data_IF_527821117811
#
_entry.id   IF_527821117811
#
_cell.length_a   1.000
_cell.length_b   1.000
_cell.length_c   1.000
_cell.angle_alpha   90.00
_cell.angle_beta   90.00
_cell.angle_gamma   90.00
#
_symmetry.space_group_name_H-M   'P 1'
#
loop_
_entity.id
_entity.type
_entity.pdbx_description
1 polymer ?
#
# COMPACT_ATOMS: atom_id res chain seq x y z
N UNK A 1 0.67 -13.84 30.92
CA UNK A 1 -0.25 -13.15 29.78
C UNK A 1 0.43 -11.13 30.03
N UNK A 2 0.79 -11.12 30.89
CA UNK A 2 1.47 -9.68 31.11
C UNK A 2 2.95 -9.64 30.50
N UNK A 3 4.23 -10.88 30.34
CA UNK A 3 4.80 -11.29 30.04
C UNK A 3 4.90 -11.11 28.24
N UNK A 4 3.68 -11.92 28.13
CA UNK A 4 3.69 -12.07 26.53
C UNK A 4 2.89 -10.71 25.65
N UNK A 5 2.23 -9.69 26.59
CA UNK A 5 2.09 -8.23 26.16
C UNK A 5 3.21 -7.78 26.05
N UNK A 6 4.24 -7.83 27.06
CA UNK A 6 5.38 -7.09 26.88
C UNK A 6 6.14 -7.42 25.87
N UNK A 7 6.26 -9.23 25.26
CA UNK A 7 7.49 -9.65 24.52
C UNK A 7 6.59 -8.72 23.02
N UNK A 8 5.51 -9.33 22.76
CA UNK A 8 4.83 -8.66 21.64
C UNK A 8 4.88 -7.55 21.11
N UNK A 9 4.86 -6.33 22.21
CA UNK A 9 4.96 -5.22 22.33
C UNK A 9 6.81 -4.93 21.88
N UNK A 10 7.42 -5.51 22.32
CA UNK A 10 8.80 -5.24 22.07
C UNK A 10 9.23 -5.57 20.14
N UNK A 11 8.85 -6.79 19.94
CA UNK A 11 8.38 -7.47 18.82
C UNK A 11 8.20 -6.25 17.62
N UNK A 12 6.85 -5.44 18.24
CA UNK A 12 6.02 -4.58 16.98
C UNK A 12 6.83 -3.67 17.05
N UNK A 13 7.35 -3.00 17.87
CA UNK A 13 8.24 -1.70 18.19
C UNK A 13 9.28 -1.84 17.25
N UNK A 14 9.50 -2.98 17.55
CA UNK A 14 11.57 -2.97 16.67
C UNK A 14 10.83 -3.16 15.09
N UNK A 15 10.15 -3.86 14.52
CA UNK A 15 9.69 -3.81 13.10
C UNK A 15 8.92 -2.10 12.72
N UNK A 16 8.04 -1.32 14.05
CA UNK A 16 8.02 -0.03 13.78
C UNK A 16 8.84 0.82 13.28
N UNK A 17 10.38 0.70 14.40
CA UNK A 17 11.69 1.76 13.88
C UNK A 17 12.27 1.25 12.46
N UNK A 18 12.27 -0.13 12.29
CA UNK A 18 12.65 -0.76 10.88
C UNK A 18 12.14 0.24 9.83
N UNK A 19 10.76 0.41 9.76
CA UNK A 19 10.04 1.27 9.08
C UNK A 19 9.59 2.11 9.28
N UNK A 20 10.19 2.75 10.24
CA UNK A 20 9.93 4.44 10.04
C UNK A 20 11.38 4.73 9.67
N UNK A 21 12.74 4.39 9.59
CA UNK A 21 13.68 4.49 8.96
C UNK A 21 13.17 4.94 7.69
N UNK A 22 12.85 4.22 6.88
CA UNK A 22 12.56 4.00 5.63
C UNK A 22 11.34 5.13 5.38
N UNK A 23 10.44 5.25 5.95
CA UNK A 23 9.04 6.19 6.29
C UNK A 23 9.34 7.88 6.27
N UNK A 24 10.48 7.79 6.90
CA UNK A 24 10.54 9.47 7.73
C UNK A 24 9.58 10.01 7.52
N UNK A 25 8.42 9.91 8.95
CA UNK A 25 7.48 10.54 9.02
C UNK A 25 7.51 12.09 9.22
N UNK A 26 8.98 12.47 9.65
CA UNK A 26 9.24 13.98 9.48
C UNK A 26 9.44 14.51 8.17
N UNK A 27 10.22 13.90 7.19
CA UNK A 27 10.32 14.59 5.99
C UNK A 27 9.16 14.36 5.16
N UNK A 28 8.35 13.76 5.65
CA UNK A 28 6.84 13.21 4.63
C UNK A 28 5.93 14.22 5.18
N UNK A 29 6.16 14.67 6.50
CA UNK A 29 5.57 16.28 6.88
C UNK A 29 5.89 17.43 6.37
N UNK A 30 7.02 17.39 6.05
CA UNK A 30 7.60 18.82 5.58
C UNK A 30 7.24 18.82 3.95
N UNK A 31 7.30 17.55 2.96
CA UNK A 31 7.19 17.12 1.50
C UNK A 31 5.30 17.72 1.81
N UNK A 32 4.58 17.34 2.34
CA UNK A 32 3.05 17.28 2.61
C UNK A 32 2.54 19.08 2.74
N UNK A 33 3.29 19.09 4.06
CA UNK A 33 3.24 21.12 3.89
C UNK A 33 3.59 22.09 2.76
N UNK A 34 4.58 21.12 2.15
CA UNK A 34 5.53 21.43 0.70
C UNK A 34 4.50 22.01 -0.63
N UNK A 35 3.84 20.54 -0.47
CA UNK A 35 2.78 20.10 -1.40
C UNK A 35 1.66 21.08 -1.55
N UNK A 36 1.17 20.99 0.10
CA UNK A 36 -0.39 21.90 0.07
C UNK A 36 0.02 23.33 0.33
N UNK A 37 1.80 23.79 0.23
CA UNK A 37 1.84 25.49 -0.11
C UNK A 37 1.88 25.43 -1.62
N UNK A 38 2.12 24.40 -2.52
CA UNK A 38 1.82 24.26 -3.87
C UNK A 38 0.80 24.43 -4.63
N UNK A 39 -0.07 24.06 -3.81
CA UNK A 39 -1.81 23.42 -3.78
C UNK A 39 -2.65 25.11 -3.95
N UNK A 40 -1.97 25.53 -2.82
CA UNK A 40 -2.83 26.97 -2.54
C UNK A 40 -2.74 28.09 -3.80
N UNK A 41 -1.36 27.96 -4.44
CA UNK A 41 -1.30 28.54 -5.48
C UNK A 41 -1.77 28.62 -7.30
N UNK A 42 -2.76 29.40 -7.79
CA UNK A 42 -3.38 29.53 -8.59
C UNK A 42 -2.71 28.70 -9.87
N UNK A 43 -1.53 29.12 -9.85
CA UNK A 43 -0.71 28.07 -11.27
C UNK A 43 -0.96 26.95 -11.39
N UNK A 44 -0.88 26.06 -9.88
CA UNK A 44 -0.93 24.98 -9.49
C UNK A 44 -1.92 24.24 -10.59
N UNK A 45 -3.12 24.56 -10.60
CA UNK A 45 -4.20 23.87 -11.14
C UNK A 45 -4.29 24.21 -13.02
N UNK A 46 -3.13 25.17 -13.20
CA UNK A 46 -3.18 24.93 -14.54
C UNK A 46 -2.05 24.01 -15.49
N UNK A 47 -2.18 23.03 -14.64
CA UNK A 47 -1.44 21.65 -15.44
C UNK A 47 -1.78 20.59 -14.76
N UNK A 48 -3.31 20.32 -15.52
CA UNK A 48 -3.67 19.28 -14.65
C UNK A 48 -2.99 17.95 -14.75
N UNK A 49 -2.42 17.14 -15.34
CA UNK A 49 -1.57 16.16 -15.41
C UNK A 49 -0.35 16.51 -13.72
N UNK A 50 0.42 17.48 -14.05
CA UNK A 50 0.98 17.56 -12.74
C UNK A 50 0.43 17.68 -11.62
N UNK A 51 -0.73 18.20 -11.67
CA UNK A 51 -1.54 18.60 -10.38
C UNK A 51 -2.06 17.32 -9.86
N UNK A 52 -2.76 16.36 -10.83
CA UNK A 52 -3.24 15.21 -10.23
C UNK A 52 -2.41 14.18 -9.42
N UNK A 53 -0.66 14.34 -10.59
CA UNK A 53 0.37 13.45 -9.70
C UNK A 53 1.03 14.05 -8.81
N UNK A 54 0.72 15.27 -8.33
CA UNK A 54 1.37 15.89 -6.69
C UNK A 54 0.28 15.23 -5.79
N UNK A 55 -1.04 15.48 -6.20
CA UNK A 55 -2.44 14.99 -5.46
C UNK A 55 -2.27 13.57 -5.29
N UNK A 56 -2.33 12.62 -5.73
CA UNK A 56 -1.76 11.40 -6.09
C UNK A 56 -1.09 11.41 -4.72
N UNK A 57 0.12 11.58 -5.28
CA UNK A 57 1.61 11.55 -3.66
C UNK A 57 1.17 12.14 -2.24
N UNK A 58 0.28 13.17 -2.43
CA UNK A 58 -0.07 14.04 -1.35
C UNK A 58 -0.60 12.77 -0.29
N UNK A 59 -1.87 12.08 -1.12
CA UNK A 59 -2.88 11.73 -0.42
C UNK A 59 -2.09 10.29 -0.26
N UNK A 60 -0.78 9.51 -0.88
CA UNK A 60 -0.18 8.43 -0.54
C UNK A 60 0.67 8.82 1.08
N UNK A 61 0.71 9.97 0.88
CA UNK A 61 1.88 10.71 1.89
C UNK A 61 1.18 10.93 3.34
N UNK A 62 0.01 11.67 3.07
CA UNK A 62 -0.83 11.62 4.00
C UNK A 62 -1.59 10.20 4.87
N UNK A 63 -2.21 9.36 4.50
CA UNK A 63 -2.64 8.00 4.20
C UNK A 63 -1.35 7.15 5.37
N UNK A 64 -0.06 7.32 4.29
CA UNK A 64 1.07 5.90 5.14
C UNK A 64 1.34 6.90 6.77
N UNK A 65 1.85 8.36 6.59
CA UNK A 65 2.09 8.85 7.81
C UNK A 65 0.86 9.06 8.58
N UNK A 66 -0.37 8.63 8.65
CA UNK A 66 -1.27 8.64 9.64
C UNK A 66 -1.53 7.27 10.32
N UNK A 67 -1.14 6.46 9.40
CA UNK A 67 -0.97 4.93 9.45
C UNK A 67 0.63 5.01 10.61
N UNK A 68 0.87 4.96 10.23
CA UNK A 68 2.80 5.32 11.22
C UNK A 68 2.50 6.04 12.71
N UNK A 69 1.89 6.89 12.66
CA UNK A 69 1.58 7.45 13.52
C UNK A 69 0.38 6.97 14.24
N UNK A 70 -0.70 6.84 14.27
CA UNK A 70 -1.90 5.37 14.40
C UNK A 70 -0.83 4.32 15.06
N UNK A 71 -0.04 3.50 14.46
CA UNK A 71 0.49 2.68 15.21
C UNK A 71 1.11 3.23 16.34
N UNK A 72 2.22 4.21 15.95
CA UNK A 72 3.16 4.72 16.88
C UNK A 72 2.20 5.01 18.88
N UNK A 73 1.30 5.85 18.12
CA UNK A 73 0.25 6.12 19.37
C UNK A 73 -0.13 4.89 19.85
N UNK A 74 -0.82 3.80 19.07
CA UNK A 74 -1.69 2.62 19.97
C UNK A 74 -0.42 1.92 20.32
N UNK A 75 0.90 1.68 20.25
CA UNK A 75 1.86 1.11 20.94
C UNK A 75 2.52 1.98 22.33
N UNK A 76 2.62 3.04 22.19
CA UNK A 76 2.50 3.90 23.27
C UNK A 76 1.63 4.02 24.12
N UNK A 77 0.43 3.89 24.14
CA UNK A 77 -0.44 3.74 24.75
C UNK A 77 -0.71 2.31 25.73
N UNK A 78 -0.39 1.14 24.50
CA UNK A 78 -0.45 0.08 25.01
C UNK A 78 0.69 -0.02 26.15
N UNK A 79 2.19 0.17 26.00
CA UNK A 79 2.99 0.12 26.97
C UNK A 79 2.66 1.23 27.98
N UNK A 80 2.01 2.26 28.10
CA UNK A 80 2.09 2.78 29.63
C UNK A 80 0.60 2.14 30.25
N UNK A 81 0.22 1.76 29.74
CA UNK A 81 -1.29 0.47 30.56
C UNK A 81 -0.73 -0.25 31.02
N UNK A 82 0.25 -1.33 30.05
CA UNK A 82 0.71 -2.41 29.88
C UNK A 82 1.92 -2.13 31.83
N UNK A 83 2.33 -1.06 31.54
CA UNK A 83 3.52 -0.72 32.81
C UNK A 83 2.37 -0.37 34.48
N UNK A 84 1.46 0.36 34.07
CA UNK A 84 0.14 0.45 35.02
C UNK A 84 -0.71 -0.98 35.35
N UNK A 85 -0.69 -2.19 34.41
CA UNK A 85 -1.06 -2.88 35.03
C UNK A 85 -0.76 -3.84 35.85
N UNK A 86 -1.47 -4.20 36.82
CA UNK A 86 -1.32 -5.22 38.27
C UNK A 86 -1.31 -6.99 37.70
N UNK A 87 0.07 -7.79 38.52
CA UNK A 87 -0.27 -8.87 38.07
C UNK A 87 -1.66 -9.82 38.55
N UNK A 88 -2.10 -9.98 37.54
CA UNK A 88 -3.53 -10.89 37.65
C UNK A 88 -5.01 -10.14 37.23
N UNK A 89 -4.54 -9.00 36.72
CA UNK A 89 -5.52 -8.06 35.59
C UNK A 89 -6.08 -8.95 34.80
N UNK A 90 -6.75 -10.19 34.35
CA UNK A 90 -6.55 -10.47 33.23
C UNK A 90 -7.33 -9.88 32.13
N UNK A 91 -8.39 -9.30 32.00
CA UNK A 91 -9.20 -8.40 31.80
C UNK A 91 -8.28 -7.38 30.70
N UNK A 92 -7.99 -6.52 31.81
CA UNK A 92 -6.90 -5.19 30.92
C UNK A 92 -6.08 -6.12 29.87
N UNK A 93 -5.03 -7.26 30.69
CA UNK A 93 -4.22 -7.93 30.16
C UNK A 93 -4.68 -8.70 28.52
N UNK A 94 -6.24 -9.17 28.72
CA UNK A 94 -6.99 -9.58 27.28
C UNK A 94 -6.99 -8.31 26.36
N UNK A 95 -7.47 -7.02 26.90
CA UNK A 95 -7.77 -5.90 26.19
C UNK A 95 -6.26 -5.24 25.49
N UNK A 96 -5.19 -5.47 26.22
CA UNK A 96 -3.69 -4.99 25.48
C UNK A 96 -3.59 -6.00 24.29
N UNK A 97 -3.78 -7.00 24.68
CA UNK A 97 -3.38 -8.15 23.43
C UNK A 97 -4.17 -8.12 22.06
N UNK A 98 -5.07 -7.60 22.47
CA UNK A 98 -6.40 -7.19 20.99
C UNK A 98 -5.88 -5.74 20.69
N UNK A 99 -5.55 -4.69 21.26
CA UNK A 99 -4.91 -3.80 20.69
C UNK A 99 -3.72 -3.76 20.06
N UNK A 100 -3.01 -4.81 20.54
CA UNK A 100 -1.38 -4.99 19.56
C UNK A 100 -1.94 -5.74 18.56
N UNK A 101 -2.51 -6.83 18.42
CA UNK A 101 -3.18 -7.76 17.11
C UNK A 101 -3.77 -6.65 16.08
N UNK A 102 -4.46 -5.67 16.68
CA UNK A 102 -5.40 -4.60 15.67
C UNK A 102 -4.22 -4.32 14.80
N UNK A 103 -2.95 -3.66 15.34
CA UNK A 103 -1.83 -3.04 14.63
C UNK A 103 -0.71 -3.69 13.68
N UNK A 104 -0.85 -5.48 14.17
CA UNK A 104 -0.42 -5.74 13.33
C UNK A 104 -0.02 -6.38 11.83
N UNK A 105 -1.43 -6.10 10.95
CA UNK A 105 -1.55 -5.91 9.89
C UNK A 105 -1.48 -4.54 8.98
N UNK A 106 -1.83 -3.35 9.39
CA UNK A 106 -1.20 -2.36 9.36
C UNK A 106 -0.09 -2.27 9.23
N UNK A 107 0.99 -2.63 10.30
CA UNK A 107 2.46 -2.42 10.45
C UNK A 107 3.10 -3.53 9.65
N UNK A 108 2.24 -4.43 9.02
CA UNK A 108 3.21 -5.34 8.32
C UNK A 108 2.89 -4.98 6.94
N UNK A 109 1.78 -3.92 6.51
CA UNK A 109 1.39 -3.75 5.27
C UNK A 109 2.13 -2.29 4.80
N UNK A 110 2.99 -1.90 5.86
CA UNK A 110 3.72 -0.78 6.36
C UNK A 110 5.39 -1.04 5.85
N UNK A 111 5.88 -2.48 6.26
CA UNK A 111 6.74 -3.02 5.85
C UNK A 111 7.05 -3.40 4.54
N UNK A 112 5.79 -4.02 4.08
CA UNK A 112 6.10 -4.21 2.28
C UNK A 112 6.48 -3.20 1.51
N UNK A 113 5.58 -1.92 2.14
CA UNK A 113 5.90 -0.94 1.42
C UNK A 113 7.34 -0.39 1.42
N UNK A 114 8.15 -0.36 2.90
CA UNK A 114 9.50 0.02 3.48
C UNK A 114 10.70 -0.95 2.23
N UNK A 115 9.74 -2.22 2.00
CA UNK A 115 10.57 -2.93 1.26
C UNK A 115 10.65 -2.42 -0.24
N UNK A 116 9.69 -1.69 -0.89
CA UNK A 116 9.79 -1.17 -1.93
C UNK A 116 10.83 0.31 -2.19
N UNK A 117 12.11 -0.70 -2.05
CA UNK A 117 12.79 0.94 -2.20
C UNK A 117 14.24 0.80 -3.13
N UNK A 118 13.47 -0.03 -4.28
CA UNK A 118 14.31 -0.41 -5.64
C UNK A 118 13.89 1.03 -6.48
N UNK A 119 14.83 1.55 -7.37
CA UNK A 119 14.71 2.85 -7.90
C UNK A 119 13.57 3.24 -9.22
N UNK A 120 13.15 1.85 -9.91
CA UNK A 120 12.30 1.66 -10.55
C UNK A 120 10.48 1.62 -9.75
N UNK A 121 10.63 1.36 -8.57
CA UNK A 121 9.44 0.67 -7.28
C UNK A 121 8.46 2.00 -7.70
N UNK A 122 8.78 2.94 -6.87
CA UNK A 122 8.68 4.14 -7.76
C UNK A 122 7.57 4.60 -8.87
N UNK A 123 7.58 4.44 -10.24
CA UNK A 123 6.86 4.18 -11.11
C UNK A 123 5.87 3.72 -11.33
N UNK A 124 4.96 4.36 -12.51
CA UNK A 124 3.97 3.49 -13.36
C UNK A 124 4.24 2.04 -13.58
N UNK A 125 3.37 1.29 -13.62
CA UNK A 125 3.19 0.21 -14.73
C UNK A 125 2.69 0.27 -15.66
N UNK A 126 3.82 -0.58 -16.75
CA UNK A 126 3.03 -1.38 -17.53
C UNK A 126 2.09 -2.39 -17.35
N UNK A 127 1.46 -3.42 -17.40
CA UNK A 127 1.11 -4.37 -16.80
C UNK A 127 0.40 -4.91 -18.31
N UNK A 128 0.61 -6.16 -18.45
CA UNK A 128 0.50 -7.05 -20.12
C UNK A 128 -0.36 -7.93 -19.32
N UNK A 129 -1.31 -8.60 -19.63
CA UNK A 129 -2.03 -10.39 -19.82
C UNK A 129 -2.00 -10.23 -21.64
N UNK A 130 -1.30 -11.63 -21.03
CA UNK A 130 -0.94 -12.72 -22.65
C UNK A 130 -1.76 -13.75 -22.77
N UNK A 131 -3.05 -14.27 -23.39
CA UNK A 131 -2.88 -15.89 -23.09
C UNK A 131 -2.54 -16.82 -23.55
N UNK A 132 -2.45 -17.67 -22.77
CA UNK A 132 -1.74 -18.72 -22.97
C UNK A 132 -1.74 -19.87 -24.14
N UNK A 133 -0.76 -21.11 -23.40
CA UNK A 133 -1.84 -22.27 -24.51
C UNK A 133 -3.09 -22.48 -24.20
N UNK A 134 -4.10 -22.62 -24.83
CA UNK A 134 -5.44 -23.11 -24.11
C UNK A 134 -6.10 -22.83 -25.12
N UNK A 135 -6.52 -21.66 -26.63
CA UNK A 135 -7.43 -21.70 -27.14
C UNK A 135 -8.34 -20.43 -26.16
N UNK A 136 -9.52 -20.59 -26.82
CA UNK A 136 -10.85 -19.97 -26.02
C UNK A 136 -10.37 -19.78 -24.69
N UNK A 137 -10.31 -20.72 -23.89
CA UNK A 137 -10.67 -21.10 -22.46
C UNK A 137 -9.32 -20.07 -21.69
N UNK A 138 -8.36 -20.10 -22.65
CA UNK A 138 -6.79 -19.47 -21.80
C UNK A 138 -7.21 -17.90 -22.02
N UNK A 139 -7.96 -17.49 -23.86
CA UNK A 139 -8.41 -16.19 -23.74
C UNK A 139 -9.23 -15.44 -23.35
N UNK A 140 -10.22 -16.60 -21.80
CA UNK A 140 -10.99 -16.25 -21.12
C UNK A 140 -10.56 -15.65 -19.52
N UNK A 141 -9.50 -16.47 -19.33
CA UNK A 141 -8.91 -16.81 -18.36
C UNK A 141 -8.22 -15.11 -18.51
N UNK A 142 -7.40 -14.99 -19.36
CA UNK A 142 -6.94 -13.73 -19.84
C UNK A 142 -7.63 -12.48 -19.63
N UNK A 143 -8.81 -12.40 -19.69
CA UNK A 143 -10.01 -11.57 -19.21
C UNK A 143 -10.18 -11.56 -18.18
N UNK A 144 -10.57 -12.65 -17.21
CA UNK A 144 -10.46 -12.77 -15.58
C UNK A 144 -9.45 -12.20 -15.22
N UNK A 145 -7.69 -12.24 -15.60
CA UNK A 145 -7.08 -11.30 -15.00
C UNK A 145 -6.58 -9.98 -15.16
N UNK A 146 -7.28 -9.83 -16.46
CA UNK A 146 -7.03 -8.08 -16.66
C UNK A 146 -8.14 -7.05 -15.69
N UNK A 147 -9.49 -8.02 -15.53
CA UNK A 147 -10.33 -7.50 -15.52
C UNK A 147 -9.87 -7.42 -13.66
N UNK A 148 -9.31 -8.41 -12.78
CA UNK A 148 -8.59 -8.53 -11.51
C UNK A 148 -7.93 -7.60 -11.72
N UNK A 149 -6.84 -7.02 -12.02
CA UNK A 149 -5.55 -6.40 -11.93
C UNK A 149 -6.63 -5.11 -12.00
N UNK A 150 -7.18 -4.47 -13.01
CA UNK A 150 -7.94 -3.73 -13.19
C UNK A 150 -8.74 -3.22 -11.71
N UNK A 151 -9.18 -3.88 -11.27
CA UNK A 151 -10.01 -3.48 -9.83
C UNK A 151 -9.34 -3.66 -8.84
N UNK A 152 -8.40 -3.83 -8.78
CA UNK A 152 -6.96 -4.04 -7.66
C UNK A 152 -6.81 -2.82 -7.78
N UNK A 153 -6.31 -2.24 -9.13
CA UNK A 153 -5.79 -0.77 -9.54
C UNK A 153 -6.74 0.26 -8.86
N UNK A 154 -8.06 -0.34 -9.00
CA UNK A 154 -8.93 0.88 -9.05
C UNK A 154 -8.97 0.79 -7.30
N UNK A 155 -9.11 -0.01 -6.62
CA UNK A 155 -9.46 -0.20 -5.47
C UNK A 155 -8.03 0.48 -4.42
N UNK A 156 -6.61 0.51 -5.01
CA UNK A 156 -5.63 0.92 -4.06
C UNK A 156 -5.80 2.70 -4.68
N UNK A 157 -6.81 3.29 -5.38
CA UNK A 157 -6.85 4.66 -6.06
C UNK A 157 -5.83 4.79 -7.01
N UNK A 158 -5.11 3.58 -7.69
CA UNK A 158 -4.31 4.24 -8.48
C UNK A 158 -5.47 5.03 -10.22
N UNK A 159 -4.75 5.58 -11.42
CA UNK A 159 -5.21 5.33 -11.76
C UNK A 159 -4.99 4.46 -13.39
N UNK A 160 -5.64 3.47 -14.40
CA UNK A 160 -5.77 2.91 -15.20
C UNK A 160 -6.16 3.04 -16.53
N UNK A 161 -5.24 2.91 -17.13
CA UNK A 161 -5.59 3.71 -18.73
C UNK A 161 -5.55 2.20 -19.47
N UNK A 162 -6.46 1.74 -20.61
CA UNK A 162 -6.10 0.72 -21.43
C UNK A 162 -5.30 1.16 -22.42
N UNK A 163 -4.21 1.01 -22.80
CA UNK A 163 -3.46 1.08 -23.44
C UNK A 163 -3.41 0.32 -25.07
N UNK A 164 -3.68 -0.62 -25.24
CA UNK A 164 -3.93 -1.92 -26.09
C UNK A 164 -4.69 -2.95 -25.79
N UNK A 165 -5.63 -3.70 -26.74
CA UNK A 165 -7.17 -4.84 -26.11
C UNK A 165 -6.88 -5.58 -27.75
N UNK A 166 -6.86 -6.59 -27.34
CA UNK A 166 -6.47 -7.40 -28.52
C UNK A 166 -7.37 -8.61 -28.07
N UNK A 167 -9.11 -8.77 -28.70
CA UNK A 167 -9.78 -9.56 -28.26
C UNK A 167 -9.39 -11.17 -29.47
N UNK A 168 -10.34 -11.59 -28.52
CA UNK A 168 -10.16 -13.53 -29.20
C UNK A 168 -11.88 -13.10 -29.90
N UNK A 169 -11.64 -14.22 -31.57
CA UNK A 169 -12.93 -14.03 -32.04
C UNK A 169 -14.26 -15.04 -31.51
N UNK A 170 -13.59 -15.94 -30.84
CA UNK A 170 -15.06 -16.51 -29.58
C UNK A 170 -15.04 -15.62 -28.76
N UNK A 171 -14.17 -15.54 -27.40
CA UNK A 171 -14.15 -15.31 -26.00
C UNK A 171 -13.16 -14.88 -25.72
N UNK A 172 -13.29 -13.77 -24.82
CA UNK A 172 -11.95 -12.78 -23.92
C UNK A 172 -10.99 -12.40 -24.71
N UNK A 173 -9.54 -12.71 -24.03
CA UNK A 173 -8.79 -11.72 -25.25
C UNK A 173 -7.86 -12.64 -25.51
N UNK A 174 -6.73 -12.25 -26.86
CA UNK A 174 -5.72 -12.57 -26.62
C UNK A 174 -4.03 -11.84 -26.18
N UNK A 175 -4.85 -10.98 -25.80
CA UNK A 175 -3.24 -9.59 -24.90
C UNK A 175 -4.27 -8.83 -24.45
N UNK A 176 -4.11 -8.36 -23.50
CA UNK A 176 -4.03 -6.63 -23.62
C UNK A 176 -3.16 -5.50 -22.57
N UNK A 177 -2.87 -4.73 -22.37
CA UNK A 177 -1.95 -4.12 -22.56
C UNK A 177 -2.74 -2.73 -20.89
N UNK A 178 -2.41 -3.01 -19.69
CA UNK A 178 -3.10 -1.72 -18.97
C UNK A 178 -1.63 -0.53 -18.40
N UNK A 179 -1.93 0.64 -18.51
CA UNK A 179 -1.23 1.68 -17.55
C UNK A 179 -1.33 2.18 -16.37
N UNK A 180 -1.16 1.79 -15.44
CA UNK A 180 -1.05 1.65 -14.08
C UNK A 180 -0.50 2.95 -13.51
N UNK A 181 -1.21 4.16 -13.10
CA UNK A 181 -0.78 5.68 -12.78
C UNK A 181 -0.83 5.15 -11.19
N UNK A 182 0.15 5.65 -10.73
CA UNK A 182 0.27 5.76 -9.08
C UNK A 182 1.45 5.67 -8.14
N UNK A 183 1.48 5.83 -7.25
CA UNK A 183 2.85 5.78 -6.30
C UNK A 183 3.17 4.17 -6.29
N UNK A 184 4.57 4.14 -6.29
CA UNK A 184 4.71 2.47 -6.32
C UNK A 184 4.18 1.40 -6.75
N UNK A 185 3.38 1.66 -7.93
CA UNK A 185 2.47 1.16 -8.58
C UNK A 185 3.40 -0.29 -9.50
N UNK A 186 4.66 0.21 -10.06
CA UNK A 186 5.52 -1.00 -10.12
C UNK A 186 6.02 -1.68 -9.84
N UNK A 187 6.67 -1.09 -7.83
CA UNK A 187 7.02 -1.94 -6.92
C UNK A 187 6.11 -3.21 -6.33
N UNK A 188 4.97 -2.74 -6.32
CA UNK A 188 3.64 -3.62 -6.50
C UNK A 188 3.55 -4.40 -7.34
N UNK A 189 3.87 -4.30 -8.64
CA UNK A 189 3.28 -5.58 -9.36
C UNK A 189 4.49 -6.10 -10.02
N UNK A 190 5.97 -5.84 -9.73
CA UNK A 190 7.07 -6.45 -10.23
C UNK A 190 6.60 -8.00 -9.86
N UNK A 191 6.09 -8.46 -8.32
CA UNK A 191 5.51 -9.97 -7.95
C UNK A 191 4.70 -10.59 -8.58
N UNK A 192 3.91 -9.73 -9.43
CA UNK A 192 2.86 -10.53 -10.26
C UNK A 192 3.53 -11.07 -11.72
N UNK A 193 4.52 -10.67 -11.86
CA UNK A 193 5.36 -11.17 -12.95
C UNK A 193 5.59 -12.65 -13.14
N UNK A 194 4.59 -13.44 -13.99
CA UNK A 194 4.76 -14.63 -14.60
C UNK A 194 3.78 -15.29 -15.25
N UNK A 195 3.80 -16.94 -15.33
CA UNK A 195 2.59 -17.58 -15.50
C UNK A 195 1.57 -17.70 -14.31
N UNK A 196 0.70 -17.69 -14.59
CA UNK A 196 -0.88 -17.61 -13.73
C UNK A 196 -1.42 -18.51 -13.67
N UNK A 197 -1.77 -19.55 -12.88
CA UNK A 197 -2.37 -21.36 -13.06
C UNK A 197 -3.70 -20.80 -12.52
#
# INVERSE_FOLDING_TARGET
MLAEVKNKLEELKEKLEDTRVVFDPEAMREELKNIDRSMASADFWNDQEKAKAITQRRRWLEENLREVERIEKTLKDVEELADATQEGDLETVQMLLEELHSVEKPLKELEIKALLSEEMDSKNAYLTVQAGAGGTEACDWANMLLRMYRRWAERHGYEVELVDINPDDVAGIKSATLLIKGPYAYGYLKGEHGVHR
#
